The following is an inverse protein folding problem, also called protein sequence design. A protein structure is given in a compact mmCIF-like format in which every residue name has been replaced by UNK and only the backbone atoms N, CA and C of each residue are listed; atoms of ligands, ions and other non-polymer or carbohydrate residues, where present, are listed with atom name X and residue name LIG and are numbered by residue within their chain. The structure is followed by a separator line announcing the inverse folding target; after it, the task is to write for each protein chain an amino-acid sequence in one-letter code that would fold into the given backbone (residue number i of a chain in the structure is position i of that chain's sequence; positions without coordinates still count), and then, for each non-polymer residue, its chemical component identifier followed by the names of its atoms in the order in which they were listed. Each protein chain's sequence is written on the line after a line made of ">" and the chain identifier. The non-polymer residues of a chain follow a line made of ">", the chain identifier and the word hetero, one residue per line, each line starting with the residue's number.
data_IF_474802979019
#
_entry.id   IF_474802979019
#
_cell.length_a   1.000
_cell.length_b   1.000
_cell.length_c   1.000
_cell.angle_alpha   90.00
_cell.angle_beta   90.00
_cell.angle_gamma   90.00
#
_symmetry.space_group_name_H-M   'P 1'
#
loop_
_entity.id
_entity.type
_entity.pdbx_description
1 polymer ?
#
# COMPACT_ATOMS: atom_id res chain seq x y z
N UNK A 1 -12.46 8.76 -21.55
CA UNK A 1 -11.58 8.66 -20.41
C UNK A 1 -11.57 7.82 -20.05
N UNK A 2 -10.81 6.82 -19.75
CA UNK A 2 -10.77 5.43 -19.30
C UNK A 2 -9.94 6.02 -17.60
N UNK A 3 -10.89 4.94 -16.52
CA UNK A 3 -10.55 5.26 -15.40
C UNK A 3 -9.54 3.82 -14.89
N UNK A 4 -9.12 4.45 -14.02
CA UNK A 4 -8.14 3.26 -13.20
C UNK A 4 -8.07 3.47 -11.64
N UNK A 5 -8.01 2.44 -11.43
CA UNK A 5 -8.63 2.34 -9.58
C UNK A 5 -7.05 1.69 -9.22
N UNK A 6 -6.61 2.25 -8.36
CA UNK A 6 -5.40 1.39 -7.74
C UNK A 6 -5.57 1.41 -6.39
N UNK A 7 -5.15 0.20 -5.75
CA UNK A 7 -5.23 -0.68 -4.96
C UNK A 7 -4.13 -1.13 -4.31
N UNK A 8 -3.30 -0.75 -3.04
CA UNK A 8 -1.91 -1.47 -2.26
C UNK A 8 -1.64 -0.77 -1.15
N UNK A 9 -0.24 -0.37 -0.98
CA UNK A 9 0.10 0.26 0.42
C UNK A 9 0.90 1.13 0.18
N UNK A 10 1.82 1.23 0.88
CA UNK A 10 2.57 2.96 1.16
C UNK A 10 3.48 2.70 -0.12
N UNK A 11 3.24 2.13 -0.56
CA UNK A 11 4.57 2.22 -1.89
C UNK A 11 3.46 2.83 -3.22
N UNK A 12 2.83 2.06 -3.58
CA UNK A 12 1.18 2.93 -4.46
C UNK A 12 0.71 3.89 -4.25
N UNK A 13 0.74 4.50 -2.72
CA UNK A 13 0.46 5.64 -1.98
C UNK A 13 1.05 6.77 -2.56
N UNK A 14 2.23 6.50 -2.99
CA UNK A 14 3.50 7.82 -3.03
C UNK A 14 3.76 8.11 -1.43
N UNK A 15 4.29 7.34 -0.68
CA UNK A 15 4.71 7.67 0.57
C UNK A 15 6.57 8.16 0.51
N UNK A 16 6.66 9.03 0.45
CA UNK A 16 8.14 9.44 0.73
C UNK A 16 8.74 10.32 1.97
N UNK A 17 9.59 9.87 2.48
CA UNK A 17 10.18 10.84 3.63
C UNK A 17 10.68 12.13 2.85
N UNK A 18 10.51 13.20 3.88
CA UNK A 18 10.73 14.71 3.68
C UNK A 18 12.31 14.89 3.94
N UNK A 19 13.10 15.99 4.47
CA UNK A 19 14.02 16.23 4.60
C UNK A 19 14.23 15.98 6.17
N UNK A 20 13.37 15.32 6.92
CA UNK A 20 13.42 15.62 8.77
C UNK A 20 12.96 14.32 8.62
N UNK A 21 13.08 13.34 7.54
CA UNK A 21 12.54 11.94 7.60
C UNK A 21 11.03 11.32 8.27
N UNK A 22 9.90 12.54 8.09
CA UNK A 22 8.96 12.12 8.39
C UNK A 22 8.02 11.55 6.87
N UNK A 23 7.14 10.86 7.01
CA UNK A 23 6.69 10.19 5.77
C UNK A 23 5.56 11.16 5.10
N UNK A 24 5.45 11.06 4.40
CA UNK A 24 4.00 12.15 3.52
C UNK A 24 3.49 11.05 2.71
N UNK A 25 2.51 11.26 2.09
CA UNK A 25 1.60 10.75 0.79
C UNK A 25 2.04 11.86 0.07
N UNK A 26 2.19 11.64 -1.01
CA UNK A 26 2.77 12.46 -2.21
C UNK A 26 2.30 11.98 -3.56
N UNK A 27 2.36 12.92 -4.66
CA UNK A 27 2.37 12.21 -6.52
C UNK A 27 3.60 11.53 -6.80
N UNK A 28 4.38 11.06 -5.64
CA UNK A 28 5.93 10.43 -6.50
C UNK A 28 5.94 9.61 -7.59
N UNK A 29 4.55 8.66 -7.81
CA UNK A 29 4.45 7.99 -8.92
C UNK A 29 4.16 9.10 -10.54
N UNK A 30 3.45 9.90 -10.34
CA UNK A 30 3.09 11.03 -11.41
C UNK A 30 1.87 10.77 -11.29
N UNK A 31 1.06 10.05 -10.98
CA UNK A 31 -0.62 10.01 -11.09
C UNK A 31 -1.34 11.50 -11.83
N UNK A 32 -0.74 12.35 -11.46
CA UNK A 32 -1.55 13.87 -12.01
C UNK A 32 -0.84 13.86 -13.62
N UNK A 33 0.50 14.00 -13.24
CA UNK A 33 1.04 14.17 -14.66
C UNK A 33 0.65 13.41 -15.91
N UNK A 34 0.11 12.27 -15.77
CA UNK A 34 -0.42 11.13 -16.42
C UNK A 34 -1.47 11.68 -16.61
N UNK A 35 -2.39 12.09 -15.85
CA UNK A 35 -3.80 12.53 -16.14
C UNK A 35 -3.71 13.97 -17.03
N UNK A 36 -3.03 14.84 -16.55
CA UNK A 36 -2.96 16.12 -17.52
C UNK A 36 -2.47 15.76 -18.91
N UNK A 37 -1.69 14.66 -19.21
CA UNK A 37 -0.98 14.35 -20.59
C UNK A 37 -1.96 13.35 -21.22
N UNK A 38 -2.18 12.22 -20.47
CA UNK A 38 -3.50 11.39 -21.54
C UNK A 38 -4.61 11.59 -20.98
N UNK A 39 -5.78 10.96 -21.97
CA UNK A 39 -7.36 11.12 -21.15
C UNK A 39 -7.15 9.64 -20.36
N UNK A 40 -7.25 10.10 -19.33
CA UNK A 40 -7.20 9.03 -18.11
C UNK A 40 -7.62 9.64 -16.64
N UNK A 41 -8.39 8.80 -15.89
CA UNK A 41 -8.38 9.50 -14.54
C UNK A 41 -7.72 7.72 -13.38
N UNK A 42 -7.24 8.82 -12.38
CA UNK A 42 -6.97 7.55 -11.47
C UNK A 42 -7.25 8.15 -10.29
N UNK A 43 -7.64 7.34 -9.98
CA UNK A 43 -8.66 7.36 -8.38
C UNK A 43 -7.66 6.13 -7.39
N UNK A 44 -6.80 6.91 -6.57
CA UNK A 44 -6.05 6.04 -5.32
C UNK A 44 -6.47 5.52 -4.18
N UNK A 45 -6.84 4.31 -4.17
CA UNK A 45 -7.20 3.48 -2.83
C UNK A 45 -6.01 3.15 -2.22
N UNK A 46 -4.57 3.24 -2.53
CA UNK A 46 -3.92 2.98 -1.44
C UNK A 46 -3.46 3.44 -0.06
N UNK A 47 -2.96 2.65 0.79
CA UNK A 47 -3.46 2.98 2.12
C UNK A 47 -2.05 2.50 2.53
N UNK A 48 -1.36 3.40 3.40
CA UNK A 48 -0.20 2.86 4.44
C UNK A 48 -0.41 1.71 5.11
N UNK A 49 0.49 0.81 5.14
CA UNK A 49 0.28 -0.41 5.71
C UNK A 49 -0.44 -1.81 5.89
N UNK A 50 -1.15 -1.44 4.33
CA UNK A 50 -2.16 -2.37 4.00
C UNK A 50 -0.93 -3.69 3.84
N UNK A 51 -1.52 -5.01 4.33
CA UNK A 51 -1.39 -6.37 3.78
C UNK A 51 -2.11 -6.83 2.29
N UNK A 52 -1.62 -7.69 2.08
CA UNK A 52 -2.88 -8.45 1.01
C UNK A 52 -4.39 -8.74 1.64
N UNK A 53 -4.54 -8.74 2.88
CA UNK A 53 -5.64 -9.64 3.49
C UNK A 53 -6.06 -8.03 3.33
N UNK A 54 -5.56 -7.01 3.91
CA UNK A 54 -6.58 -5.60 3.88
C UNK A 54 -6.62 -5.30 2.82
N UNK A 55 -5.52 -5.53 1.85
CA UNK A 55 -5.89 -4.85 0.28
C UNK A 55 -7.25 -5.76 -0.14
N UNK A 56 -7.68 -6.85 -0.03
CA UNK A 56 -8.81 -7.44 -0.06
C UNK A 56 -10.05 -7.02 -0.01
N UNK A 57 -9.80 -6.88 1.29
CA UNK A 57 -11.29 -5.92 2.39
C UNK A 57 -11.38 -4.76 1.79
N UNK A 58 -10.32 -4.04 1.30
CA UNK A 58 -10.47 -2.63 1.15
C UNK A 58 -11.02 -2.16 -0.51
N UNK A 59 -10.88 -3.78 -0.89
CA UNK A 59 -11.13 -3.72 -3.02
C UNK A 59 -12.76 -3.97 -3.07
N UNK A 60 -12.84 -4.82 -1.92
CA UNK A 60 -14.50 -5.33 -1.86
C UNK A 60 -15.43 -3.96 -1.66
N UNK A 61 -15.09 -3.65 -0.28
CA UNK A 61 -15.89 -2.54 -0.04
C UNK A 61 -15.66 -1.41 -1.33
N UNK A 62 -14.79 -0.71 -1.40
CA UNK A 62 -14.59 0.21 -2.73
C UNK A 62 -15.53 -0.01 -4.03
N UNK A 63 -15.34 -1.62 -4.24
CA UNK A 63 -16.26 -1.99 -5.53
C UNK A 63 -17.80 -1.84 -5.76
N UNK A 64 -18.08 -2.05 -4.31
CA UNK A 64 -19.16 -1.98 -3.75
C UNK A 64 -19.72 -0.79 -3.72
N UNK A 65 -19.54 0.04 -3.88
CA UNK A 65 -19.79 1.90 -3.31
C UNK A 65 -19.30 2.85 -4.49
N UNK A 66 -18.11 1.90 -5.62
CA UNK A 66 -18.01 2.75 -6.72
C UNK A 66 -18.21 2.23 -7.94
N UNK A 67 -18.38 3.24 -9.17
CA UNK A 67 -18.16 2.26 -10.45
C UNK A 67 -17.33 1.51 -11.03
N UNK A 68 -17.84 0.48 -11.30
CA UNK A 68 -16.68 -0.36 -12.16
C UNK A 68 -15.63 0.28 -12.99
N UNK A 69 -14.47 0.00 -12.72
CA UNK A 69 -13.22 0.70 -13.25
C UNK A 69 -13.24 0.40 -14.91
N UNK A 70 -12.30 0.83 -15.35
CA UNK A 70 -11.77 -0.07 -16.93
C UNK A 70 -10.64 -0.95 -16.58
N UNK A 71 -9.71 -0.38 -15.68
CA UNK A 71 -8.43 -1.10 -15.07
C UNK A 71 -8.29 -1.02 -13.37
N UNK A 72 -8.12 -1.95 -12.89
CA UNK A 72 -7.48 -2.05 -11.42
C UNK A 72 -6.07 -2.36 -11.59
N UNK A 73 -5.20 -1.20 -10.51
CA UNK A 73 -4.17 -2.50 -10.81
C UNK A 73 -4.09 -2.34 -8.76
N UNK A 74 -2.83 -3.59 -8.72
CA UNK A 74 -3.03 -4.46 -7.35
C UNK A 74 -1.03 -4.09 -7.09
N UNK A 75 -0.93 -3.88 -6.01
CA UNK A 75 0.42 -3.67 -5.44
C UNK A 75 0.09 -4.08 -3.86
N UNK A 76 0.69 -5.28 -3.34
CA UNK A 76 0.67 -5.62 -2.38
C UNK A 76 1.31 -6.94 -2.09
N UNK A 77 2.02 -7.35 -0.82
CA UNK A 77 2.96 -8.33 -0.19
C UNK A 77 4.02 -7.73 0.05
N UNK A 78 4.38 -6.30 0.50
CA UNK A 78 5.55 -5.54 0.73
C UNK A 78 5.51 -6.02 2.47
N UNK A 79 4.47 -5.41 3.08
CA UNK A 79 3.63 -5.69 4.44
C UNK A 79 3.79 -6.44 5.08
N UNK A 80 3.42 -7.62 4.17
CA UNK A 80 2.83 -8.97 4.56
C UNK A 80 4.39 -9.99 4.93
N UNK A 81 5.71 -9.45 4.25
CA UNK A 81 6.81 -9.59 4.53
C UNK A 81 7.54 -9.42 5.14
N UNK A 82 7.10 -8.20 6.05
CA UNK A 82 7.87 -7.32 6.94
C UNK A 82 7.61 -7.77 8.62
N UNK A 83 8.18 -8.80 8.64
CA UNK A 83 8.05 -9.42 9.97
C UNK A 83 9.40 -9.08 10.59
N UNK A 84 9.67 -9.52 12.02
CA UNK A 84 10.82 -9.85 12.46
C UNK A 84 12.00 -11.02 12.52
N UNK A 85 12.16 -10.73 11.22
CA UNK A 85 13.12 -12.41 11.05
C UNK A 85 13.60 -12.87 11.61
N UNK A 86 14.46 -11.73 12.49
CA UNK A 86 15.78 -12.60 14.06
C UNK A 86 15.01 -13.31 14.62
N UNK A 87 13.45 -12.63 15.00
CA UNK A 87 12.90 -13.20 16.31
C UNK A 87 12.04 -14.78 15.73
N UNK A 88 11.95 -14.51 14.57
CA UNK A 88 11.00 -16.05 13.99
C UNK A 88 12.34 -17.00 13.59
N UNK A 89 13.60 -16.71 13.44
CA UNK A 89 14.49 -17.52 13.20
C UNK A 89 14.90 -18.42 14.11
N UNK A 90 14.52 -17.05 15.38
CA UNK A 90 15.57 -18.07 16.56
C UNK A 90 14.08 -18.62 17.64
N UNK A 91 12.80 -18.72 16.52
CA UNK A 91 11.92 -19.22 16.88
C UNK A 91 10.83 -18.68 17.80
N UNK A 92 11.25 -17.94 18.56
CA UNK A 92 10.47 -16.32 19.14
C UNK A 92 8.91 -16.10 18.95
N UNK A 93 9.03 -16.34 17.48
CA UNK A 93 7.49 -15.49 17.28
C UNK A 93 6.62 -16.43 16.58
N UNK A 94 5.60 -16.85 17.01
CA UNK A 94 4.79 -17.70 16.51
C UNK A 94 3.95 -16.98 14.98
N UNK A 95 2.86 -17.74 14.73
CA UNK A 95 1.80 -16.75 13.64
C UNK A 95 0.95 -16.21 14.13
N UNK A 96 0.89 -15.98 15.31
CA UNK A 96 -0.04 -14.56 16.02
C UNK A 96 0.86 -13.66 16.41
N UNK A 97 1.99 -13.94 16.63
CA UNK A 97 3.29 -12.38 16.94
C UNK A 97 3.38 -11.91 15.75
N UNK A 98 3.48 -12.85 14.72
CA UNK A 98 4.34 -11.95 13.67
C UNK A 98 3.64 -11.20 13.00
N UNK A 99 2.12 -11.01 13.00
CA UNK A 99 1.17 -9.58 12.66
C UNK A 99 1.61 -8.92 13.45
N UNK A 100 2.23 -9.09 14.99
CA UNK A 100 2.38 -8.18 15.70
C UNK A 100 3.67 -7.40 15.59
N UNK A 101 4.62 -7.81 15.29
CA UNK A 101 5.77 -7.51 15.27
C UNK A 101 6.35 -7.17 14.13
N UNK A 102 5.66 -7.20 12.73
CA UNK A 102 5.45 -6.14 12.04
C UNK A 102 5.90 -5.22 11.00
N UNK A 103 4.51 -4.41 11.80
CA UNK A 103 4.71 -3.25 12.14
C UNK A 103 5.70 -2.22 12.84
N UNK A 104 6.26 -3.51 13.98
CA UNK A 104 7.54 -2.74 14.69
C UNK A 104 8.49 -3.10 13.95
N UNK A 105 8.94 -4.05 13.35
CA UNK A 105 10.12 -4.08 12.58
C UNK A 105 10.26 -3.05 11.17
N UNK A 106 8.66 -2.68 11.13
CA UNK A 106 9.31 -1.89 9.60
C UNK A 106 9.24 -0.11 10.31
N UNK A 107 8.69 0.27 11.51
CA UNK A 107 9.27 1.62 12.06
C UNK A 107 10.90 1.35 12.76
N UNK A 108 11.27 0.15 12.44
CA UNK A 108 12.82 0.26 13.23
C UNK A 108 13.56 0.41 12.02
N UNK A 109 13.24 0.19 10.90
CA UNK A 109 13.75 0.46 9.39
C UNK A 109 14.37 1.70 9.18
N UNK A 110 13.04 2.23 9.37
CA UNK A 110 13.69 3.87 9.22
C UNK A 110 14.51 4.51 9.91
#
# INVERSE_FOLDING_TARGET
>A
MKTYYMFGDSLMRGVMPDEAWNYHSSDAIGFEAMQAQYNMKFLNFAMPTFTSERVKMWLTQIMSNHPVPDVAFLECGGNDCDYNWKSICEGRCDYEHRHRVAPVSYTHLR
#
